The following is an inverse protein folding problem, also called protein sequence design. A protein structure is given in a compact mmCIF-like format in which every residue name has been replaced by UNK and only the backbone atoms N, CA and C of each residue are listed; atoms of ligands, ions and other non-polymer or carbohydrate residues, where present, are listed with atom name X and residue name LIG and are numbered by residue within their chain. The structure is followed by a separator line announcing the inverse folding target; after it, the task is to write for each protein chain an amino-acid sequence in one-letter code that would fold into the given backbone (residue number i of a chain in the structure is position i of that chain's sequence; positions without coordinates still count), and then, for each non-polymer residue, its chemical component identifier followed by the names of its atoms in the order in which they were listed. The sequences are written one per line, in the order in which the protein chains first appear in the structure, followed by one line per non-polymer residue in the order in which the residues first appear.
data_IF_494507385165
#
_entry.id   IF_494507385165
#
_cell.length_a   1.000
_cell.length_b   1.000
_cell.length_c   1.000
_cell.angle_alpha   90.00
_cell.angle_beta   90.00
_cell.angle_gamma   90.00
#
_symmetry.space_group_name_H-M   'P 1'
#
loop_
_entity.id
_entity.type
_entity.pdbx_description
1 polymer ?
#
# COMPACT_ATOMS: atom_id res chain seq x y z
N UNK A 1 31.13 53.71 -24.07
CA UNK A 1 32.54 52.40 -23.30
C UNK A 1 31.99 51.85 -22.14
N UNK A 2 31.19 52.73 -21.23
CA UNK A 2 31.44 52.14 -19.63
C UNK A 2 29.42 51.53 -19.56
N UNK A 3 28.56 52.21 -20.67
CA UNK A 3 26.87 52.02 -20.63
C UNK A 3 27.10 50.38 -21.31
N UNK A 4 27.85 49.74 -22.00
CA UNK A 4 27.94 48.47 -22.68
C UNK A 4 28.18 47.18 -21.85
N UNK A 5 29.02 47.81 -20.45
CA UNK A 5 29.70 47.12 -19.52
C UNK A 5 28.47 46.80 -18.68
N UNK A 6 27.98 47.95 -18.36
CA UNK A 6 27.12 47.29 -17.11
C UNK A 6 25.85 46.58 -17.88
N UNK A 7 25.19 47.00 -19.01
CA UNK A 7 24.36 46.28 -19.78
C UNK A 7 24.55 44.50 -19.89
N UNK A 8 25.78 44.08 -20.17
CA UNK A 8 26.53 43.01 -20.26
C UNK A 8 26.22 42.10 -18.65
N UNK A 9 27.23 43.04 -17.92
CA UNK A 9 27.17 42.56 -16.50
C UNK A 9 26.12 42.22 -15.67
N UNK A 10 24.90 42.94 -16.32
CA UNK A 10 23.44 42.86 -15.45
C UNK A 10 22.50 41.97 -16.58
N UNK A 11 23.12 41.10 -17.67
CA UNK A 11 22.48 40.39 -18.54
C UNK A 11 23.16 38.61 -17.81
N UNK A 12 24.76 39.18 -17.63
CA UNK A 12 24.95 37.74 -17.52
C UNK A 12 24.56 37.74 -15.55
N UNK A 13 24.22 38.89 -14.85
CA UNK A 13 23.59 38.29 -13.60
C UNK A 13 22.24 37.82 -13.45
N UNK A 14 21.68 37.94 -14.52
CA UNK A 14 19.94 37.28 -14.69
C UNK A 14 20.32 35.96 -15.24
N UNK A 15 21.13 35.63 -16.15
CA UNK A 15 21.64 34.58 -16.74
C UNK A 15 21.89 33.41 -15.61
N UNK A 16 22.76 33.81 -14.45
CA UNK A 16 23.50 33.24 -13.08
C UNK A 16 21.98 32.81 -12.51
N UNK A 17 21.21 33.94 -12.15
CA UNK A 17 20.16 33.61 -11.40
C UNK A 17 18.68 32.88 -11.97
N UNK A 18 18.72 32.76 -13.68
CA UNK A 18 17.95 31.49 -13.97
C UNK A 18 18.28 30.21 -13.84
N UNK A 19 19.69 30.35 -14.13
CA UNK A 19 20.22 28.51 -13.70
C UNK A 19 20.40 28.70 -12.56
N UNK A 20 20.41 29.20 -10.89
CA UNK A 20 20.74 29.05 -10.00
C UNK A 20 18.72 28.34 -9.56
N UNK A 21 17.72 28.92 -10.26
CA UNK A 21 16.44 28.27 -10.28
C UNK A 21 15.73 26.93 -10.22
N UNK A 22 16.80 26.53 -11.29
CA UNK A 22 16.55 25.31 -12.01
C UNK A 22 17.24 24.31 -10.64
N UNK A 23 17.80 24.36 -9.92
CA UNK A 23 18.69 23.82 -9.00
C UNK A 23 17.75 23.39 -7.72
N UNK A 24 16.43 24.18 -7.69
CA UNK A 24 15.79 23.75 -6.76
C UNK A 24 15.45 22.54 -6.65
N UNK A 25 15.47 21.34 -5.91
CA UNK A 25 14.66 20.09 -5.77
C UNK A 25 13.47 20.40 -5.59
N UNK A 26 12.49 19.83 -6.35
CA UNK A 26 11.14 19.69 -6.02
C UNK A 26 11.16 19.21 -4.58
N UNK A 27 11.21 19.54 -3.24
CA UNK A 27 10.10 19.11 -2.35
C UNK A 27 9.07 18.00 -2.82
N UNK A 28 9.80 16.75 -3.42
CA UNK A 28 8.32 15.77 -3.20
C UNK A 28 7.82 15.73 -2.24
N UNK A 29 6.69 17.21 -1.72
CA UNK A 29 5.57 16.16 -0.90
C UNK A 29 4.83 15.11 -1.11
N UNK A 30 5.55 14.56 0.40
CA UNK A 30 5.02 13.16 0.23
C UNK A 30 3.19 13.42 0.05
N UNK A 31 2.92 12.95 -1.38
CA UNK A 31 1.24 13.01 -1.21
C UNK A 31 0.62 11.99 -0.56
N UNK A 32 -0.66 12.14 0.12
CA UNK A 32 -1.36 11.78 1.20
C UNK A 32 -1.26 10.45 1.01
N UNK A 33 -1.78 9.89 -0.50
CA UNK A 33 -1.11 8.48 -1.06
C UNK A 33 -0.52 7.56 -0.60
N UNK A 34 1.46 8.38 0.20
CA UNK A 34 2.15 7.30 0.15
C UNK A 34 2.32 7.31 1.85
N UNK A 35 1.05 7.61 2.48
CA UNK A 35 1.13 7.17 3.69
C UNK A 35 -0.25 5.70 3.90
N UNK A 36 -1.45 5.82 2.95
CA UNK A 36 -2.21 4.80 2.69
C UNK A 36 -1.15 3.75 1.46
N UNK A 37 -0.11 3.80 0.79
CA UNK A 37 0.21 3.08 0.25
C UNK A 37 1.42 2.32 0.98
N UNK A 38 1.79 2.90 1.67
CA UNK A 38 3.17 2.28 2.93
C UNK A 38 2.34 1.14 3.95
N UNK A 39 1.58 1.75 4.77
CA UNK A 39 0.13 1.17 5.13
C UNK A 39 0.09 0.05 4.56
N UNK A 40 -1.04 0.03 3.52
CA UNK A 40 -1.08 -1.10 2.65
C UNK A 40 0.01 -2.41 2.59
N UNK A 41 0.99 -1.88 2.15
CA UNK A 41 2.01 -2.91 1.55
C UNK A 41 2.35 -3.58 3.12
N UNK A 42 2.27 -3.24 4.70
CA UNK A 42 2.64 -3.29 5.37
C UNK A 42 1.27 -4.53 5.97
N UNK A 43 -0.32 -4.50 5.52
CA UNK A 43 -1.36 -4.65 5.96
C UNK A 43 -1.26 -6.25 4.91
N UNK A 44 -0.66 -6.01 3.58
CA UNK A 44 -0.48 -6.90 3.13
C UNK A 44 0.58 -7.96 3.28
N UNK A 45 1.86 -7.71 3.56
CA UNK A 45 3.02 -8.16 4.01
C UNK A 45 2.41 -8.79 5.42
N UNK A 46 1.98 -8.49 6.23
CA UNK A 46 1.28 -9.13 7.57
C UNK A 46 0.47 -10.33 7.22
N UNK A 47 -0.11 -10.21 6.14
CA UNK A 47 -0.99 -11.23 6.33
C UNK A 47 -0.64 -12.45 4.63
N UNK A 48 -0.15 -12.27 4.25
CA UNK A 48 0.59 -13.02 2.99
C UNK A 48 2.20 -13.10 2.75
N UNK A 49 2.89 -12.84 3.94
CA UNK A 49 3.90 -13.47 3.59
C UNK A 49 4.46 -14.72 4.55
N UNK A 50 3.23 -15.69 4.56
CA UNK A 50 3.01 -17.16 4.93
C UNK A 50 3.10 -17.93 3.42
N UNK A 51 3.01 -16.92 2.40
CA UNK A 51 2.73 -18.06 0.73
C UNK A 51 4.02 -17.82 0.54
N UNK A 52 5.24 -16.83 0.93
CA UNK A 52 6.33 -16.97 0.64
C UNK A 52 7.40 -17.43 1.41
N UNK A 53 7.24 -17.40 2.41
CA UNK A 53 8.10 -18.42 3.33
C UNK A 53 7.12 -19.38 4.56
N UNK A 54 8.20 -19.96 4.84
CA UNK A 54 7.35 -21.19 5.61
C UNK A 54 8.42 -21.95 6.39
N UNK A 55 8.82 -22.17 7.76
CA UNK A 55 9.65 -22.51 8.36
C UNK A 55 11.23 -22.44 8.18
N UNK A 56 11.63 -20.78 8.16
CA UNK A 56 12.54 -20.47 7.57
C UNK A 56 13.22 -20.62 6.41
N UNK A 57 12.04 -21.11 5.27
CA UNK A 57 12.40 -21.37 3.90
C UNK A 57 11.50 -20.68 3.07
N UNK A 58 12.35 -20.44 1.86
CA UNK A 58 11.34 -20.06 0.73
C UNK A 58 10.36 -20.93 0.45
N UNK A 59 8.89 -20.73 0.02
CA UNK A 59 8.50 -21.37 -0.69
C UNK A 59 7.74 -21.10 -1.83
N UNK A 60 8.00 -19.85 -2.13
CA UNK A 60 7.61 -19.41 -3.46
C UNK A 60 8.61 -18.40 -3.97
N UNK A 61 9.54 -18.04 -4.69
CA UNK A 61 10.68 -17.36 -5.00
C UNK A 61 10.01 -15.89 -5.39
N UNK A 62 9.28 -16.45 -5.87
CA UNK A 62 8.31 -14.89 -6.72
C UNK A 62 7.75 -13.88 -5.81
N UNK A 63 7.30 -14.73 -4.81
CA UNK A 63 6.27 -14.29 -3.96
C UNK A 63 7.53 -13.67 -2.55
N UNK A 64 8.63 -14.12 -2.47
CA UNK A 64 9.94 -13.44 -1.50
C UNK A 64 10.35 -12.08 -1.56
N UNK A 65 10.39 -12.46 -3.28
CA UNK A 65 10.96 -11.28 -4.45
C UNK A 65 10.32 -10.27 -4.24
N UNK A 66 8.58 -10.57 -3.99
CA UNK A 66 7.61 -9.12 -3.95
C UNK A 66 7.69 -8.94 -2.44
N UNK A 67 7.48 -10.07 -1.45
CA UNK A 67 7.58 -9.50 0.01
C UNK A 67 9.25 -8.13 0.29
N UNK A 68 10.76 -8.46 -0.17
CA UNK A 68 11.17 -8.01 -0.45
C UNK A 68 11.23 -6.48 -1.02
N UNK A 69 10.84 -6.33 -2.11
CA UNK A 69 10.43 -5.25 -3.04
C UNK A 69 9.07 -3.95 -2.17
N UNK A 70 8.33 -5.01 -1.27
CA UNK A 70 7.03 -4.27 -0.54
C UNK A 70 8.37 -3.50 0.93
N UNK A 71 8.90 -4.34 1.22
CA UNK A 71 9.46 -3.63 2.43
C UNK A 71 10.58 -2.51 2.43
N UNK A 72 10.93 -2.92 0.88
CA UNK A 72 11.50 -1.68 0.83
C UNK A 72 11.29 -0.44 -0.12
N UNK A 73 9.82 -0.16 -0.72
CA UNK A 73 9.05 0.27 -0.95
C UNK A 73 8.07 1.31 0.28
N UNK A 74 7.82 0.41 1.03
CA UNK A 74 7.88 1.12 2.52
C UNK A 74 8.83 1.89 3.03
N UNK A 75 9.96 1.41 3.35
CA UNK A 75 11.34 2.52 3.67
C UNK A 75 11.31 3.28 2.77
N UNK A 76 11.22 3.54 1.44
CA UNK A 76 11.03 4.59 0.60
C UNK A 76 10.39 5.76 0.73
N UNK A 77 8.68 5.25 1.35
CA UNK A 77 7.67 5.96 1.29
C UNK A 77 8.02 7.05 2.86
N UNK A 78 8.58 5.97 4.04
CA UNK A 78 8.86 6.58 5.02
C UNK A 78 9.90 8.00 5.32
N UNK A 79 10.79 7.63 4.09
CA UNK A 79 11.81 8.31 4.02
C UNK A 79 11.59 9.53 3.18
N UNK A 80 10.61 9.70 2.17
CA UNK A 80 9.93 10.96 1.83
C UNK A 80 8.53 11.46 2.48
N UNK A 81 8.21 10.68 3.70
CA UNK A 81 7.36 11.51 4.58
C UNK A 81 7.70 13.16 5.05
N UNK A 82 6.40 13.51 5.21
CA UNK A 82 7.40 15.47 6.08
C UNK A 82 7.87 15.03 7.20
N UNK A 83 9.04 15.75 7.69
CA UNK A 83 9.89 15.52 8.78
C UNK A 83 8.85 15.94 10.18
N UNK A 84 8.86 14.57 10.83
CA UNK A 84 8.33 14.73 11.90
C UNK A 84 9.55 13.62 13.38
N UNK A 85 9.24 14.25 14.44
CA UNK A 85 10.20 13.54 15.49
C UNK A 85 10.13 12.05 15.32
N UNK A 86 8.91 11.48 15.00
CA UNK A 86 8.21 10.21 15.15
C UNK A 86 9.12 9.40 13.87
N UNK A 87 9.61 9.93 12.19
CA UNK A 87 9.77 9.73 11.46
C UNK A 87 10.75 8.69 11.11
N UNK A 88 12.01 8.63 11.83
CA UNK A 88 12.96 8.45 12.27
C UNK A 88 13.15 6.86 12.99
N UNK A 89 11.91 6.77 13.94
CA UNK A 89 11.60 5.49 14.53
C UNK A 89 10.75 4.75 13.29
N UNK A 90 10.28 5.29 12.72
CA UNK A 90 9.02 4.74 11.34
C UNK A 90 9.98 3.78 10.72
N UNK A 91 11.33 4.36 9.91
CA UNK A 91 12.15 4.59 9.17
C UNK A 91 13.10 3.13 9.92
N UNK A 92 13.86 3.12 11.09
CA UNK A 92 14.16 2.19 12.04
C UNK A 92 13.23 1.04 12.08
N UNK A 93 12.12 1.04 11.89
CA UNK A 93 11.32 0.17 12.54
C UNK A 93 10.53 -1.01 10.89
N UNK A 94 11.06 0.15 9.90
CA UNK A 94 10.92 -0.29 8.73
C UNK A 94 12.09 -1.58 8.13
N UNK A 95 13.29 -0.92 8.42
CA UNK A 95 14.69 -1.70 8.51
C UNK A 95 14.48 -2.47 8.86
N UNK A 96 14.23 -2.83 10.63
CA UNK A 96 14.02 -4.02 11.33
C UNK A 96 13.10 -5.20 10.56
N UNK A 97 12.04 -4.53 10.04
CA UNK A 97 10.96 -5.63 9.16
C UNK A 97 11.76 -6.00 8.25
N UNK A 98 12.25 -5.27 6.98
CA UNK A 98 13.54 -6.11 6.31
C UNK A 98 13.98 -7.12 6.31
N UNK A 99 14.97 -6.77 7.61
CA UNK A 99 15.92 -7.68 8.21
C UNK A 99 15.46 -8.88 8.49
N UNK A 100 14.77 -8.67 9.09
CA UNK A 100 13.36 -9.74 9.61
C UNK A 100 13.79 -11.18 7.82
N UNK A 101 12.66 -10.12 7.51
CA UNK A 101 12.11 -10.81 5.84
C UNK A 101 13.42 -11.73 5.27
N UNK A 102 14.78 -10.63 5.05
CA UNK A 102 15.52 -11.08 4.46
C UNK A 102 16.45 -12.59 5.00
N UNK A 103 16.05 -12.56 6.49
CA UNK A 103 16.61 -13.49 7.18
C UNK A 103 15.14 -14.97 7.16
N UNK A 104 14.37 -14.70 6.75
CA UNK A 104 13.37 -15.33 6.67
C UNK A 104 12.77 -15.96 7.84
N UNK A 105 12.32 -14.69 8.97
CA UNK A 105 12.13 -15.11 10.11
C UNK A 105 10.56 -15.74 10.11
N UNK A 106 9.83 -15.75 11.04
CA UNK A 106 8.23 -16.52 11.62
C UNK A 106 7.30 -15.68 10.87
N UNK A 107 6.58 -16.07 10.22
CA UNK A 107 4.95 -15.57 9.30
C UNK A 107 4.58 -14.56 10.81
N UNK A 108 4.01 -14.96 12.05
CA UNK A 108 3.86 -14.54 13.18
C UNK A 108 4.56 -13.06 13.36
N UNK A 109 6.57 -13.12 13.37
CA UNK A 109 7.33 -12.43 13.79
C UNK A 109 6.98 -10.95 12.53
N UNK A 110 6.67 -11.73 10.85
CA UNK A 110 6.82 -10.63 10.37
C UNK A 110 5.19 -9.75 10.69
N UNK A 111 4.01 -10.64 10.99
CA UNK A 111 2.61 -10.38 11.34
C UNK A 111 3.07 -8.60 12.53
N UNK A 112 3.44 -9.27 13.13
CA UNK A 112 3.80 -8.65 14.35
C UNK A 112 4.33 -7.34 14.37
N UNK A 113 5.69 -7.51 13.60
CA UNK A 113 6.10 -5.85 13.01
C UNK A 113 5.45 -5.48 12.42
N UNK A 114 4.75 -5.83 11.04
CA UNK A 114 4.22 -5.76 9.98
C UNK A 114 2.92 -4.38 10.70
N UNK A 115 1.99 -5.01 11.28
CA UNK A 115 1.03 -4.42 11.75
C UNK A 115 1.78 -3.01 12.87
N UNK A 116 2.33 -3.92 13.45
CA UNK A 116 3.35 -2.76 15.02
C UNK A 116 3.38 -1.56 14.26
N UNK A 117 4.05 -1.20 13.11
CA UNK A 117 4.75 -0.66 12.10
C UNK A 117 3.60 0.17 11.37
N UNK A 118 2.90 -0.36 10.70
CA UNK A 118 1.39 0.61 10.11
C UNK A 118 0.83 0.88 11.44
N UNK A 119 0.61 0.50 12.55
CA UNK A 119 -0.35 1.44 13.20
C UNK A 119 0.45 2.40 14.17
N UNK A 120 2.19 2.59 14.05
CA UNK A 120 2.31 3.77 14.22
C UNK A 120 2.50 5.06 13.11
N UNK A 121 2.65 4.34 11.92
CA UNK A 121 2.32 5.32 10.99
C UNK A 121 1.18 6.13 10.86
N UNK A 122 0.43 5.28 11.27
CA UNK A 122 -1.60 6.42 11.37
C UNK A 122 -1.06 7.11 12.57
N UNK A 123 -0.56 6.68 13.70
CA UNK A 123 -0.37 7.40 14.92
C UNK A 123 0.27 8.51 14.59
N UNK A 124 2.07 8.41 13.79
CA UNK A 124 2.51 9.68 13.39
C UNK A 124 1.94 11.04 12.02
N UNK A 125 1.16 10.06 11.36
CA UNK A 125 0.85 10.36 10.19
C UNK A 125 -0.76 9.85 10.15
N UNK A 126 -2.09 10.69 10.48
CA UNK A 126 -3.11 10.16 10.70
C UNK A 126 -3.86 10.79 9.00
N UNK A 127 -4.05 9.79 8.47
CA UNK A 127 -4.51 9.37 7.39
C UNK A 127 -6.04 8.76 7.24
N UNK A 128 -7.41 9.16 6.59
CA UNK A 128 -8.21 8.19 6.68
C UNK A 128 -8.44 6.89 5.72
N UNK A 129 -8.36 5.71 6.28
CA UNK A 129 -8.32 4.11 5.74
C UNK A 129 -9.33 4.18 5.58
N UNK A 130 -10.71 4.34 6.34
CA UNK A 130 -12.17 4.06 6.12
C UNK A 130 -13.06 5.19 6.26
N UNK A 131 -14.22 4.99 5.83
CA UNK A 131 -15.03 6.00 6.17
C UNK A 131 -15.76 6.24 7.22
N UNK A 132 -16.06 7.48 8.38
CA UNK A 132 -16.15 7.57 9.74
C UNK A 132 -17.27 6.78 10.02
N UNK A 133 -18.27 6.66 9.22
CA UNK A 133 -19.16 5.90 9.27
C UNK A 133 -19.52 4.54 8.80
N UNK A 134 -20.13 3.66 9.35
CA UNK A 134 -20.40 2.38 8.76
C UNK A 134 -21.65 2.89 7.56
N UNK A 135 -21.25 2.38 6.39
CA UNK A 135 -21.88 2.31 5.44
C UNK A 135 -23.46 1.68 5.51
N UNK A 136 -24.38 1.94 4.69
CA UNK A 136 -25.56 1.35 4.55
C UNK A 136 -25.59 -0.11 3.97
N UNK A 137 -26.27 -0.90 5.06
CA UNK A 137 -25.89 -2.17 4.49
C UNK A 137 -27.28 -2.70 3.74
N UNK A 138 -28.30 -1.89 3.95
CA UNK A 138 -29.17 -2.73 2.55
C UNK A 138 -28.99 -1.93 0.92
N UNK A 139 -28.52 -1.12 0.90
CA UNK A 139 -27.44 -0.41 -0.40
C UNK A 139 -25.89 -1.77 -0.70
N UNK A 140 -25.81 -1.62 0.46
CA UNK A 140 -24.21 -2.90 0.58
C UNK A 140 -24.87 -4.07 -0.05
N UNK A 141 -26.20 -4.61 0.48
CA UNK A 141 -26.47 -5.78 -0.14
C UNK A 141 -26.74 -6.12 -1.42
N UNK A 142 -27.66 -4.85 -2.08
CA UNK A 142 -28.36 -4.67 -3.35
C UNK A 142 -27.06 -4.42 -3.87
N UNK A 143 -25.97 -4.07 -3.73
CA UNK A 143 -24.84 -3.80 -4.40
C UNK A 143 -24.17 -5.12 -4.76
N UNK A 144 -24.08 -5.84 -3.66
CA UNK A 144 -22.93 -7.11 -3.50
C UNK A 144 -23.79 -8.09 -4.54
N UNK A 145 -25.19 -8.05 -4.77
CA UNK A 145 -26.10 -9.19 -5.44
C UNK A 145 -26.25 -8.72 -6.70
N UNK A 146 -25.89 -7.74 -7.08
CA UNK A 146 -25.86 -6.76 -8.57
C UNK A 146 -24.95 -7.25 -8.85
N UNK A 147 -23.50 -7.17 -8.24
CA UNK A 147 -22.15 -7.08 -9.09
C UNK A 147 -21.16 -8.26 -8.95
N UNK A 148 -21.00 -8.63 -7.20
CA UNK A 148 -20.52 -9.52 -6.91
C UNK A 148 -20.99 -11.14 -6.45
N UNK A 149 -22.26 -11.27 -6.75
CA UNK A 149 -22.37 -12.72 -6.17
C UNK A 149 -22.68 -13.38 -7.37
N UNK A 150 -22.60 -13.10 -8.56
CA UNK A 150 -22.45 -13.89 -9.67
C UNK A 150 -21.07 -15.27 -9.23
N UNK A 151 -20.11 -14.26 -8.64
CA UNK A 151 -18.76 -15.33 -8.91
C UNK A 151 -18.76 -15.77 -6.95
N UNK A 152 -18.77 -14.53 -5.96
CA UNK A 152 -18.58 -15.43 -4.86
C UNK A 152 -20.14 -15.43 -4.16
N UNK A 153 -21.24 -15.74 -4.44
CA UNK A 153 -22.56 -16.43 -4.10
C UNK A 153 -23.22 -15.46 -3.75
N UNK A 154 -24.39 -15.70 -3.41
CA UNK A 154 -25.38 -15.00 -2.79
C UNK A 154 -25.23 -14.54 -1.45
N UNK A 155 -24.61 -15.37 -0.74
CA UNK A 155 -24.63 -15.22 1.27
C UNK A 155 -23.33 -15.38 1.12
N UNK A 156 -22.27 -14.83 -0.15
CA UNK A 156 -20.65 -14.47 0.28
C UNK A 156 -20.25 -15.84 0.63
N UNK A 157 -20.52 -16.90 -0.04
CA UNK A 157 -19.54 -17.89 0.54
C UNK A 157 -18.83 -18.68 -0.38
N UNK A 158 -18.69 -17.59 -1.66
CA UNK A 158 -17.20 -18.10 -2.80
C UNK A 158 -17.56 -19.24 -3.65
N UNK A 159 -19.31 -19.18 -3.41
CA UNK A 159 -19.99 -20.49 -4.63
C UNK A 159 -21.06 -19.60 -5.36
N UNK A 160 -20.68 -18.68 -6.00
CA UNK A 160 -21.38 -18.49 -6.68
C UNK A 160 -21.89 -19.20 -8.31
N UNK A 161 -22.40 -18.83 -9.47
CA UNK A 161 -22.47 -19.75 -10.64
C UNK A 161 -21.89 -19.78 -11.39
N UNK A 162 -20.71 -18.60 -11.01
CA UNK A 162 -19.82 -18.61 -12.09
C UNK A 162 -18.26 -18.75 -11.59
N UNK A 163 -18.56 -18.93 -9.98
CA UNK A 163 -16.78 -19.76 -9.51
C UNK A 163 -16.14 -20.49 -9.76
N UNK A 164 -16.82 -21.82 -10.11
CA UNK A 164 -16.50 -23.24 -11.01
C UNK A 164 -16.32 -23.22 -12.06
N UNK A 165 -16.49 -21.63 -12.89
CA UNK A 165 -15.60 -21.56 -14.51
C UNK A 165 -14.28 -20.91 -13.66
N UNK A 166 -13.96 -20.19 -12.68
CA UNK A 166 -12.72 -19.62 -12.65
C UNK A 166 -11.40 -20.59 -12.05
N UNK A 167 -10.23 -20.20 -12.81
CA UNK A 167 -8.78 -20.86 -12.75
C UNK A 167 -8.75 -20.67 -10.85
N UNK A 168 -8.94 -19.16 -10.03
CA UNK A 168 -8.47 -18.77 -9.26
C UNK A 168 -10.14 -18.83 -8.24
N UNK A 169 -10.47 -19.54 -7.19
CA UNK A 169 -11.48 -19.90 -6.45
C UNK A 169 -11.95 -18.23 -5.90
N UNK A 170 -12.95 -17.88 -5.85
CA UNK A 170 -13.71 -16.55 -5.28
C UNK A 170 -13.57 -16.94 -4.11
N UNK A 171 -12.77 -15.79 -3.10
CA UNK A 171 -12.64 -16.10 -1.16
C UNK A 171 -14.19 -16.08 -0.93
N UNK A 172 -14.31 -16.69 0.08
CA UNK A 172 -15.29 -17.21 0.90
C UNK A 172 -15.30 -16.26 1.73
N UNK A 173 -16.56 -15.15 1.81
CA UNK A 173 -16.34 -14.06 3.40
C UNK A 173 -16.96 -14.45 4.75
N UNK A 174 -17.71 -15.82 4.55
CA UNK A 174 -18.19 -16.94 5.36
C UNK A 174 -16.97 -17.22 6.44
N UNK A 175 -16.13 -17.37 6.07
CA UNK A 175 -14.95 -17.63 7.17
C UNK A 175 -14.55 -16.53 7.95
N UNK A 176 -14.73 -16.47 9.01
CA UNK A 176 -14.79 -15.88 10.20
C UNK A 176 -13.24 -15.54 10.73
N UNK A 177 -12.68 -16.28 10.36
CA UNK A 177 -10.68 -16.40 10.68
C UNK A 177 -10.29 -15.66 9.49
N UNK A 178 -10.54 -16.15 8.12
CA UNK A 178 -9.90 -15.50 7.49
C UNK A 178 -10.19 -14.16 7.19
N UNK A 179 -11.71 -13.67 7.71
CA UNK A 179 -12.47 -12.25 7.00
C UNK A 179 -11.77 -11.60 8.41
N UNK A 180 -10.96 -11.95 9.50
CA UNK A 180 -10.54 -11.16 10.89
C UNK A 180 -9.05 -10.93 10.04
N UNK A 181 -8.58 -11.60 9.12
CA UNK A 181 -7.19 -10.96 8.71
C UNK A 181 -7.26 -10.13 7.21
N UNK A 182 -8.52 -9.40 7.07
CA UNK A 182 -8.43 -8.53 6.13
C UNK A 182 -9.12 -7.27 6.76
N UNK A 183 -8.33 -6.07 6.47
CA UNK A 183 -8.80 -4.73 6.54
C UNK A 183 -9.46 -4.23 5.74
N UNK A 184 -10.52 -3.43 6.58
CA UNK A 184 -11.53 -3.33 5.73
C UNK A 184 -10.91 -1.94 4.54
N UNK A 185 -9.95 -1.55 4.74
CA UNK A 185 -9.25 -0.35 3.55
C UNK A 185 -8.70 -1.73 2.59
N UNK A 186 -8.04 -2.75 2.73
CA UNK A 186 -7.63 -3.61 1.98
C UNK A 186 -8.58 -4.17 1.00
N UNK A 187 -9.69 -4.30 1.93
CA UNK A 187 -11.04 -5.23 1.16
C UNK A 187 -11.41 -3.69 -0.07
N UNK A 188 -11.74 -2.88 0.88
CA UNK A 188 -12.06 -1.64 -0.50
C UNK A 188 -11.13 -1.36 -1.73
N UNK A 189 -9.77 -1.85 -1.04
CA UNK A 189 -8.52 -1.77 -2.50
C UNK A 189 -9.32 -3.20 -3.67
N UNK A 190 -8.91 -4.35 -2.88
CA UNK A 190 -9.10 -5.07 -4.00
C UNK A 190 -10.21 -4.70 -4.81
N UNK A 191 -11.68 -4.39 -4.17
CA UNK A 191 -12.91 -4.16 -4.86
C UNK A 191 -12.88 -3.02 -6.13
N UNK A 192 -12.24 -2.28 -5.37
CA UNK A 192 -11.22 -1.05 -6.32
C UNK A 192 -10.53 -1.25 -7.26
N UNK A 193 -9.50 -1.93 -7.41
CA UNK A 193 -8.74 -2.08 -8.24
C UNK A 193 -8.26 -3.35 -9.12
N UNK A 194 -9.31 -3.98 -7.91
CA UNK A 194 -9.37 -5.64 -8.46
C UNK A 194 -8.05 -6.21 -8.04
N UNK A 195 -7.91 -7.62 -8.89
CA UNK A 195 -6.63 -8.47 -8.76
C UNK A 195 -6.03 -9.11 -9.77
N UNK A 196 -5.05 -8.48 -10.20
CA UNK A 196 -4.12 -8.70 -11.14
C UNK A 196 -3.69 -10.47 -11.25
N UNK A 197 -4.06 -10.70 -12.60
CA UNK A 197 -3.83 -12.16 -13.06
C UNK A 197 -5.31 -13.34 -12.41
N UNK A 198 -6.52 -12.90 -11.70
CA UNK A 198 -7.19 -12.94 -11.46
C UNK A 198 -8.51 -12.31 -12.33
N UNK A 199 -9.46 -13.22 -12.47
CA UNK A 199 -11.16 -12.86 -12.80
C UNK A 199 -11.06 -11.68 -11.88
N UNK A 200 -10.89 -11.21 -10.97
CA UNK A 200 -11.37 -10.21 -9.85
C UNK A 200 -10.94 -9.07 -10.76
N UNK A 201 -12.20 -8.44 -11.53
CA UNK A 201 -11.96 -6.98 -11.98
C UNK A 201 -12.17 -5.75 -11.40
N UNK A 202 -11.40 -4.45 -11.50
CA UNK A 202 -11.89 -3.33 -10.73
C UNK A 202 -13.32 -2.79 -10.77
N UNK A 203 -13.80 -2.65 -9.86
CA UNK A 203 -15.12 -2.15 -9.89
C UNK A 203 -15.01 -0.23 -9.16
N UNK A 204 -14.13 0.15 -9.60
CA UNK A 204 -13.73 1.88 -9.35
C UNK A 204 -14.84 2.80 -9.59
N UNK A 205 -15.73 2.10 -10.58
CA UNK A 205 -16.66 3.05 -11.09
C UNK A 205 -18.54 3.08 -10.34
N UNK A 206 -18.20 2.23 -9.34
CA UNK A 206 -19.29 1.56 -8.53
C UNK A 206 -19.89 2.46 -7.31
#
# INVERSE_FOLDING_TARGET
MRLLTLIRAMLSLRLLAALAALLIPAAAFAEPGDVQTAWRLLDYMAVDYGGAVANGRIKSASEYAEMNEFAASVSTRLQGLPAKPERQALIQRAANLQAVIAEKGSTEQVATLAHGLAADLLRAYPVPLAPDKAPNLVSGHALFQQSCASCHGMTGNGRGPDAAKLATPPIAFTDAERARQRSVFALYQVVTQGIDGTAMQSFADL
#
